data_IF_415689238588
#
_entry.id   IF_415689238588
#
_cell.length_a   1.000
_cell.length_b   1.000
_cell.length_c   1.000
_cell.angle_alpha   90.00
_cell.angle_beta   90.00
_cell.angle_gamma   90.00
#
_symmetry.space_group_name_H-M   'P 1'
#
loop_
_entity.id
_entity.type
_entity.pdbx_description
1 polymer ?
#
# COMPACT_ATOMS: atom_id res chain seq x y z
N UNK A 1 -14.98 45.44 30.77
CA UNK A 1 -13.90 45.08 29.75
C UNK A 1 -14.03 43.39 29.47
N UNK A 2 -15.35 42.83 29.11
CA UNK A 2 -15.77 41.34 29.28
C UNK A 2 -14.76 40.91 28.00
N UNK A 3 -13.03 40.14 28.59
CA UNK A 3 -12.43 39.46 27.87
C UNK A 3 -13.25 38.45 27.28
N UNK A 4 -12.77 38.68 25.97
CA UNK A 4 -13.68 37.21 25.41
C UNK A 4 -12.59 35.82 25.30
N UNK A 5 -13.68 34.96 25.85
CA UNK A 5 -13.24 33.55 25.63
C UNK A 5 -12.63 33.06 24.07
N UNK A 6 -11.14 33.08 23.73
CA UNK A 6 -10.01 32.34 23.60
C UNK A 6 -11.23 30.31 23.15
N UNK A 7 -11.54 30.25 22.92
CA UNK A 7 -11.60 28.95 23.04
C UNK A 7 -10.72 28.20 21.36
N UNK A 8 -9.69 27.38 22.09
CA UNK A 8 -8.82 26.83 21.68
C UNK A 8 -9.41 25.84 20.76
N UNK A 9 -9.79 25.92 19.67
CA UNK A 9 -10.37 24.70 18.66
C UNK A 9 -9.05 23.71 18.35
N UNK A 10 -8.62 23.25 19.12
CA UNK A 10 -7.81 22.27 18.72
C UNK A 10 -8.48 20.98 17.56
N UNK A 11 -8.53 21.89 16.51
CA UNK A 11 -9.04 20.46 15.44
C UNK A 11 -7.32 19.91 15.38
N UNK A 12 -7.56 18.94 16.10
CA UNK A 12 -5.77 17.70 15.80
C UNK A 12 -6.71 17.49 14.21
N UNK A 13 -5.55 17.48 13.44
CA UNK A 13 -5.77 17.34 11.87
C UNK A 13 -6.35 15.38 12.03
N UNK A 14 -7.20 15.35 11.38
CA UNK A 14 -8.18 13.45 11.66
C UNK A 14 -6.85 12.96 10.75
N UNK A 15 -6.27 11.91 11.39
CA UNK A 15 -5.22 11.23 10.25
C UNK A 15 -5.31 10.80 9.07
N UNK A 16 -5.12 11.93 7.82
CA UNK A 16 -5.62 11.18 6.39
C UNK A 16 -4.77 9.76 6.43
N UNK A 17 -5.93 8.71 6.01
CA UNK A 17 -5.11 7.56 5.60
C UNK A 17 -4.15 7.39 4.71
N UNK A 18 -3.45 6.58 4.89
CA UNK A 18 -1.81 7.17 4.22
C UNK A 18 -2.18 5.97 2.86
N UNK A 19 -2.50 7.02 1.89
CA UNK A 19 -2.77 6.50 0.61
C UNK A 19 -1.58 5.64 -0.20
N UNK A 20 -2.07 4.60 -0.35
CA UNK A 20 -0.82 3.59 -0.81
C UNK A 20 -0.01 4.42 -2.10
N UNK A 21 1.38 4.81 -1.78
CA UNK A 21 1.98 5.09 -2.79
C UNK A 21 1.17 4.62 -4.45
N UNK A 22 1.26 5.54 -4.98
CA UNK A 22 0.88 5.23 -6.76
C UNK A 22 1.70 3.45 -7.16
N UNK A 23 3.12 3.64 -6.73
CA UNK A 23 4.05 2.98 -6.98
C UNK A 23 3.87 1.66 -6.29
N UNK A 24 3.57 1.57 -5.28
CA UNK A 24 2.93 -0.29 -4.73
C UNK A 24 1.35 -0.89 -5.51
N UNK A 25 0.82 0.20 -5.09
CA UNK A 25 -0.47 -0.45 -6.05
C UNK A 25 -0.25 -0.69 -7.06
N UNK A 26 0.53 -0.29 -8.22
CA UNK A 26 1.31 -1.03 -9.23
C UNK A 26 2.16 -2.14 -9.12
N UNK A 27 2.96 -2.10 -8.15
CA UNK A 27 3.69 -3.16 -7.74
C UNK A 27 2.69 -4.54 -7.21
N UNK A 28 1.88 -4.38 -6.65
CA UNK A 28 0.70 -5.20 -5.83
C UNK A 28 0.06 -5.99 -7.11
N UNK A 29 -0.53 -5.09 -7.73
CA UNK A 29 -1.27 -5.66 -9.14
C UNK A 29 -0.55 -6.30 -10.27
N UNK A 30 0.75 -5.97 -10.50
CA UNK A 30 1.38 -6.57 -11.50
C UNK A 30 2.08 -8.33 -10.98
N UNK A 31 2.56 -8.07 -9.60
CA UNK A 31 2.63 -9.69 -8.59
C UNK A 31 1.37 -9.99 -8.63
N UNK A 32 0.41 -9.53 -8.45
CA UNK A 32 -1.40 -10.49 -8.25
C UNK A 32 -1.62 -11.01 -9.78
N UNK A 33 -1.12 -10.54 -10.80
CA UNK A 33 -1.46 -10.60 -11.97
C UNK A 33 -0.36 -11.88 -12.26
N UNK A 34 0.78 -12.23 -11.73
CA UNK A 34 1.80 -13.02 -12.36
C UNK A 34 1.26 -14.42 -11.21
N UNK A 35 0.94 -13.90 -9.81
CA UNK A 35 1.13 -14.99 -8.71
C UNK A 35 -0.66 -15.84 -9.46
N UNK A 36 -1.10 -15.20 -9.87
CA UNK A 36 -2.27 -15.87 -10.73
C UNK A 36 -2.42 -16.67 -11.55
N UNK A 37 -1.45 -16.37 -12.35
CA UNK A 37 -0.73 -16.97 -13.77
C UNK A 37 0.06 -18.12 -13.55
N UNK A 38 1.02 -18.56 -12.03
CA UNK A 38 1.48 -19.57 -11.57
C UNK A 38 0.97 -20.22 -10.75
N UNK A 39 -0.23 -19.63 -10.16
CA UNK A 39 -1.10 -20.90 -9.41
C UNK A 39 -1.55 -22.09 -10.03
N UNK A 40 -2.09 -21.85 -11.28
CA UNK A 40 -2.77 -23.14 -12.15
C UNK A 40 -1.94 -24.17 -12.38
N UNK A 41 -0.77 -23.56 -12.02
CA UNK A 41 0.34 -25.14 -12.25
C UNK A 41 1.20 -24.98 -11.12
N UNK A 42 1.20 -24.79 -9.87
CA UNK A 42 2.08 -24.77 -9.03
C UNK A 42 0.86 -24.73 -7.65
N UNK A 43 -0.29 -24.36 -7.62
CA UNK A 43 -1.06 -24.12 -6.17
C UNK A 43 -0.37 -22.59 -5.60
N UNK A 44 -1.07 -23.17 -4.31
CA UNK A 44 -1.02 -22.15 -3.82
C UNK A 44 0.29 -21.33 -3.38
N UNK A 45 1.45 -22.57 -2.86
CA UNK A 45 2.58 -22.04 -2.25
C UNK A 45 3.32 -21.57 -3.56
N UNK A 46 3.55 -22.13 -4.57
CA UNK A 46 4.04 -21.18 -6.17
C UNK A 46 3.57 -19.92 -5.99
N UNK A 47 2.41 -19.59 -5.87
CA UNK A 47 1.48 -18.07 -6.14
C UNK A 47 2.06 -16.89 -5.31
N UNK A 48 2.38 -17.48 -3.61
CA UNK A 48 3.23 -16.53 -2.64
C UNK A 48 4.65 -16.79 -3.83
N UNK A 49 5.51 -17.56 -3.38
CA UNK A 49 6.35 -17.47 -4.13
C UNK A 49 6.63 -16.43 -5.26
N UNK A 50 5.54 -16.65 -6.38
CA UNK A 50 5.70 -15.39 -7.23
C UNK A 50 5.44 -13.88 -6.96
N UNK A 51 4.22 -14.19 -6.05
CA UNK A 51 4.12 -12.34 -5.70
C UNK A 51 5.24 -11.76 -4.86
N UNK A 52 6.16 -12.33 -3.89
CA UNK A 52 6.85 -12.10 -3.28
C UNK A 52 8.21 -12.01 -4.47
N UNK A 53 8.49 -12.69 -5.09
CA UNK A 53 10.07 -12.21 -6.36
C UNK A 53 9.29 -11.34 -6.98
N UNK A 54 8.33 -11.69 -7.78
CA UNK A 54 8.03 -10.09 -8.47
C UNK A 54 7.55 -8.75 -7.59
N UNK A 55 7.02 -8.82 -6.55
CA UNK A 55 7.07 -7.66 -5.55
C UNK A 55 8.35 -6.84 -5.24
N UNK A 56 9.10 -7.71 -4.82
CA UNK A 56 10.32 -7.74 -4.34
C UNK A 56 11.40 -7.08 -5.48
N UNK A 57 11.21 -7.72 -6.73
CA UNK A 57 12.26 -7.36 -7.43
C UNK A 57 11.86 -6.15 -8.36
N UNK A 58 10.31 -6.07 -8.50
CA UNK A 58 9.77 -4.35 -8.88
C UNK A 58 10.05 -3.64 -7.67
N UNK A 59 10.05 -3.57 -6.17
CA UNK A 59 10.68 -2.63 -5.15
C UNK A 59 11.70 -2.59 -6.04
N UNK A 60 12.80 -3.15 -5.44
CA UNK A 60 14.68 -3.27 -6.19
C UNK A 60 14.67 -2.00 -7.28
N UNK A 61 13.86 -2.19 -8.34
CA UNK A 61 13.81 -1.74 -9.81
C UNK A 61 13.06 0.00 -9.72
N UNK A 62 12.50 0.23 -8.97
CA UNK A 62 11.88 1.51 -8.17
C UNK A 62 11.96 2.03 -7.68
N UNK A 63 12.80 1.78 -6.76
CA UNK A 63 13.48 2.26 -5.36
C UNK A 63 14.63 3.11 -5.39
#
# INVERSE_FOLDING_TARGET
MTSVRNSGNSHEPEPQPERLSLRWAVIIAVAAVAAVAVSAAGGLPAAIGTFLAVAGGMHIMVA
#
